data_IF_058584950770
#
_entry.id   IF_058584950770
#
_cell.length_a   1.000
_cell.length_b   1.000
_cell.length_c   1.000
_cell.angle_alpha   90.00
_cell.angle_beta   90.00
_cell.angle_gamma   90.00
#
_symmetry.space_group_name_H-M   'P 1'
#
loop_
_entity.id
_entity.type
_entity.pdbx_description
1 polymer ?
#
# COMPACT_ATOMS: atom_id res chain seq x y z
N UNK A 1 -2.71 -14.73 -28.84
CA UNK A 1 -1.89 -13.85 -27.52
C UNK A 1 -1.64 -15.27 -26.50
N UNK A 2 -0.22 -15.20 -26.07
CA UNK A 2 0.53 -16.18 -25.28
C UNK A 2 0.13 -16.24 -23.72
N UNK A 3 -0.10 -17.28 -23.13
CA UNK A 3 -0.78 -17.87 -21.75
C UNK A 3 -0.02 -16.38 -21.16
N UNK A 4 1.39 -15.97 -20.73
CA UNK A 4 2.14 -15.49 -20.07
C UNK A 4 1.49 -14.05 -20.52
N UNK A 5 1.06 -13.65 -21.73
CA UNK A 5 1.13 -12.18 -21.61
C UNK A 5 -0.43 -11.73 -20.82
N UNK A 6 -1.57 -12.65 -20.89
CA UNK A 6 -2.48 -12.14 -20.12
C UNK A 6 -2.08 -12.32 -18.74
N UNK A 7 -1.37 -13.13 -18.14
CA UNK A 7 -1.22 -13.54 -16.66
C UNK A 7 -0.15 -11.78 -16.47
N UNK A 8 0.68 -11.36 -17.21
CA UNK A 8 1.59 -9.76 -17.42
C UNK A 8 0.31 -9.13 -16.95
N UNK A 9 -0.72 -9.05 -18.51
CA UNK A 9 -1.36 -7.77 -18.20
C UNK A 9 -2.70 -7.91 -17.10
N UNK A 10 -2.64 -8.89 -16.45
CA UNK A 10 -3.88 -9.20 -15.80
C UNK A 10 -3.01 -8.46 -14.50
N UNK A 11 -1.96 -9.06 -13.86
CA UNK A 11 -0.62 -9.08 -13.16
C UNK A 11 -0.87 -7.06 -13.15
N UNK A 12 -0.34 -6.23 -14.15
CA UNK A 12 -0.27 -5.00 -14.44
C UNK A 12 -1.30 -4.22 -13.85
N UNK A 13 -3.00 -4.54 -14.36
CA UNK A 13 -3.95 -3.81 -14.02
C UNK A 13 -3.98 -4.00 -12.56
N UNK A 14 -4.02 -5.25 -11.70
CA UNK A 14 -4.01 -5.01 -10.38
C UNK A 14 -2.97 -4.80 -9.90
N UNK A 15 -1.87 -4.43 -10.20
CA UNK A 15 -0.82 -3.68 -9.81
C UNK A 15 -1.27 -2.05 -9.59
N UNK A 16 -1.70 -1.70 -11.31
CA UNK A 16 -2.26 -0.29 -11.37
C UNK A 16 -3.42 -0.02 -9.92
N UNK A 17 -4.29 -0.55 -10.16
CA UNK A 17 -5.37 -0.72 -9.06
C UNK A 17 -4.83 -0.70 -7.01
N UNK A 18 -4.11 -1.87 -7.54
CA UNK A 18 -3.39 -1.66 -5.97
C UNK A 18 -2.84 -0.57 -5.49
N UNK A 19 -1.80 0.01 -6.31
CA UNK A 19 -1.09 1.13 -5.94
C UNK A 19 -2.03 2.50 -5.88
N UNK A 20 -3.40 2.46 -6.02
CA UNK A 20 -4.19 3.74 -6.36
C UNK A 20 -4.60 3.92 -5.03
N UNK A 21 -3.45 4.76 -4.38
CA UNK A 21 -3.76 5.21 -3.07
C UNK A 21 -4.10 6.69 -2.72
N UNK A 22 -4.96 7.07 -3.39
CA UNK A 22 -4.77 8.45 -3.21
C UNK A 22 -4.79 9.56 -1.74
N UNK A 23 -5.14 8.78 -0.71
CA UNK A 23 -4.34 8.95 0.66
C UNK A 23 -3.18 9.10 1.19
N UNK A 24 -2.31 8.25 0.43
CA UNK A 24 -1.06 8.39 0.62
C UNK A 24 -0.17 9.67 0.79
N UNK A 25 -0.15 10.11 -0.35
CA UNK A 25 0.36 11.71 -0.46
C UNK A 25 0.33 12.56 0.30
N UNK A 26 -1.03 12.59 1.26
CA UNK A 26 -1.39 13.85 2.42
C UNK A 26 -2.01 12.79 3.24
N UNK A 27 -1.32 12.01 3.93
CA UNK A 27 -1.62 11.37 5.36
C UNK A 27 -0.61 12.27 6.15
N UNK A 28 0.88 12.83 6.00
CA UNK A 28 1.39 13.72 6.82
C UNK A 28 0.29 15.02 7.17
N UNK A 29 -0.45 15.55 6.02
CA UNK A 29 -1.40 16.81 6.32
C UNK A 29 -2.64 16.15 6.93
N UNK A 30 -3.08 14.84 6.74
CA UNK A 30 -4.17 14.61 7.36
C UNK A 30 -3.88 14.40 8.96
N UNK A 31 -2.79 13.72 9.63
CA UNK A 31 -2.37 13.86 10.99
C UNK A 31 -2.45 15.47 11.66
N UNK A 32 -1.69 16.24 10.99
CA UNK A 32 -1.19 18.09 10.92
C UNK A 32 -2.61 18.26 11.28
N UNK A 33 -3.66 17.92 10.50
CA UNK A 33 -5.15 18.63 10.30
C UNK A 33 -6.15 18.58 11.50
N UNK A 34 -7.01 19.10 11.63
CA UNK A 34 -8.38 18.66 12.17
C UNK A 34 -9.22 17.35 11.55
N UNK A 35 -9.44 16.22 11.91
CA UNK A 35 -10.05 15.93 13.05
C UNK A 35 -8.65 15.67 14.19
N UNK A 36 -6.88 15.14 13.53
CA UNK A 36 -6.71 14.62 14.26
C UNK A 36 -5.19 15.23 15.27
N UNK A 37 -5.07 16.51 14.24
CA UNK A 37 -3.85 17.96 14.68
C UNK A 37 -2.69 17.27 15.48
N UNK A 38 -2.14 16.34 15.19
CA UNK A 38 -0.67 16.13 15.93
C UNK A 38 0.24 17.07 15.55
N UNK A 39 1.45 17.40 16.29
CA UNK A 39 2.66 18.19 15.96
C UNK A 39 3.27 16.92 15.06
N UNK A 40 4.13 18.21 14.58
CA UNK A 40 4.81 17.39 13.11
C UNK A 40 5.98 16.80 13.94
N UNK A 41 6.65 17.10 14.87
CA UNK A 41 7.64 16.31 15.40
C UNK A 41 7.23 15.07 15.77
N UNK A 42 5.88 15.19 16.53
CA UNK A 42 5.08 13.71 17.32
C UNK A 42 5.05 12.83 16.19
N UNK A 43 4.66 13.41 14.65
CA UNK A 43 4.45 12.20 13.66
C UNK A 43 5.84 11.91 13.32
N UNK A 44 6.53 12.69 12.61
CA UNK A 44 8.47 12.42 12.37
C UNK A 44 8.80 11.24 13.63
N UNK A 45 8.82 12.05 14.65
CA UNK A 45 10.03 10.95 15.37
C UNK A 45 8.90 9.88 15.90
N UNK A 46 7.91 9.77 16.20
CA UNK A 46 6.65 9.01 17.24
C UNK A 46 6.40 8.01 15.99
N UNK A 47 5.41 8.31 15.31
CA UNK A 47 4.69 7.30 14.50
C UNK A 47 5.45 6.73 13.11
N UNK A 48 6.05 7.42 12.02
CA UNK A 48 6.85 7.03 11.35
C UNK A 48 7.58 6.15 11.40
N UNK A 49 8.71 6.29 12.38
CA UNK A 49 9.84 5.22 12.92
C UNK A 49 9.46 3.78 13.42
N UNK A 50 8.00 3.66 13.68
CA UNK A 50 7.16 2.17 14.06
C UNK A 50 6.85 1.78 13.11
N UNK A 51 6.51 2.19 11.93
CA UNK A 51 5.98 1.99 11.08
C UNK A 51 7.53 0.95 10.32
N UNK A 52 8.60 1.71 9.78
CA UNK A 52 9.86 1.81 9.49
C UNK A 52 9.90 0.55 9.93
N UNK A 53 10.21 0.33 11.10
CA UNK A 53 10.93 -0.47 11.88
C UNK A 53 10.12 -2.02 12.00
N UNK A 54 8.70 -1.51 12.49
CA UNK A 54 8.01 -2.83 12.01
C UNK A 54 7.77 -3.96 10.74
N UNK A 55 7.92 -2.80 9.85
CA UNK A 55 8.11 -3.25 7.91
C UNK A 55 9.50 -4.30 8.01
N UNK A 56 10.40 -3.48 9.13
CA UNK A 56 11.54 -3.72 8.75
C UNK A 56 11.48 -5.78 9.31
N UNK A 57 11.14 -5.39 10.55
CA UNK A 57 11.00 -7.24 11.00
C UNK A 57 9.78 -8.27 10.72
N UNK A 58 9.03 -7.48 9.96
CA UNK A 58 7.85 -7.89 9.89
C UNK A 58 8.08 -8.82 8.20
N UNK A 59 8.99 -8.14 7.47
CA UNK A 59 9.63 -8.58 6.28
C UNK A 59 10.30 -9.94 6.34
N UNK A 60 11.10 -9.95 7.68
CA UNK A 60 11.82 -11.20 7.62
C UNK A 60 11.07 -12.43 7.61
N UNK A 61 10.37 -12.27 8.75
CA UNK A 61 9.18 -13.42 8.89
C UNK A 61 8.03 -13.59 8.28
N UNK A 62 7.47 -12.44 7.65
CA UNK A 62 6.65 -12.77 5.84
C UNK A 62 7.34 -13.48 5.19
N UNK A 63 8.65 -13.41 4.67
CA UNK A 63 9.62 -13.50 3.61
C UNK A 63 9.92 -15.79 4.28
N UNK A 64 9.98 -15.99 5.89
CA UNK A 64 10.29 -17.66 6.44
C UNK A 64 8.82 -17.78 5.91
N UNK A 65 7.66 -17.26 6.36
CA UNK A 65 5.93 -18.19 6.52
C UNK A 65 5.46 -17.93 5.09
N UNK A 66 5.95 -17.11 3.72
CA UNK A 66 6.04 -17.08 2.27
C UNK A 66 6.37 -18.33 1.59
N UNK A 67 7.49 -18.66 1.88
CA UNK A 67 8.24 -20.31 1.82
C UNK A 67 7.55 -21.21 2.10
N UNK A 68 7.18 -21.24 3.44
CA UNK A 68 6.45 -22.07 4.06
C UNK A 68 4.58 -22.30 3.37
N UNK A 69 4.39 -21.35 3.40
CA UNK A 69 3.13 -21.52 3.34
C UNK A 69 2.50 -21.11 2.03
N UNK A 70 3.50 -20.78 1.15
CA UNK A 70 3.10 -20.05 -0.74
C UNK A 70 2.63 -19.14 -0.29
N UNK A 71 2.00 -18.40 -1.76
CA UNK A 71 2.31 -16.69 -1.78
C UNK A 71 0.46 -16.64 -1.74
N UNK A 72 -0.47 -17.54 -1.83
CA UNK A 72 -1.66 -17.42 -1.75
C UNK A 72 -2.44 -16.70 -0.11
N UNK A 73 -1.93 -17.52 1.05
CA UNK A 73 -2.15 -16.50 2.38
C UNK A 73 -1.65 -15.53 2.01
N UNK A 74 -1.03 -14.60 1.54
CA UNK A 74 0.05 -14.38 1.96
C UNK A 74 -0.22 -12.76 1.01
N UNK A 75 -1.07 -13.16 0.24
CA UNK A 75 -1.85 -12.03 -0.55
C UNK A 75 -3.14 -11.86 -0.04
N UNK A 76 -3.74 -12.80 0.43
CA UNK A 76 -5.15 -12.43 1.54
C UNK A 76 -4.72 -11.30 2.71
N UNK A 77 -3.64 -12.06 2.93
CA UNK A 77 -3.08 -11.42 4.46
C UNK A 77 -2.73 -9.97 4.12
N UNK A 78 -2.42 -9.80 2.98
CA UNK A 78 -2.13 -8.43 2.58
C UNK A 78 -3.35 -7.40 2.08
N UNK A 79 -4.06 -8.21 1.62
CA UNK A 79 -5.70 -7.30 1.71
C UNK A 79 -6.72 -6.70 2.80
N UNK A 80 -6.58 -8.01 3.83
CA UNK A 80 -6.98 -7.64 5.01
C UNK A 80 -6.51 -6.67 5.81
N UNK A 81 -5.10 -6.51 6.04
CA UNK A 81 -4.21 -5.53 6.50
C UNK A 81 -4.07 -4.14 6.36
N UNK A 82 -4.37 -3.83 4.74
CA UNK A 82 -4.73 -3.06 3.92
C UNK A 82 -6.40 -1.88 4.29
N UNK A 83 -7.48 -3.47 4.15
CA UNK A 83 -8.73 -3.27 4.60
C UNK A 83 -8.51 -2.60 6.29
N UNK A 84 -7.54 -2.88 7.11
CA UNK A 84 -7.69 -2.44 8.46
C UNK A 84 -6.79 -1.28 9.04
N UNK A 85 -5.80 -0.89 7.89
CA UNK A 85 -5.21 0.26 8.21
C UNK A 85 -5.83 1.80 7.72
N UNK A 86 -6.68 1.48 6.41
CA UNK A 86 -7.79 2.29 5.86
C UNK A 86 -8.77 2.47 6.81
N UNK A 87 -9.19 1.49 8.19
CA UNK A 87 -10.13 1.64 8.51
C UNK A 87 -9.68 2.45 9.79
N UNK A 88 -8.56 1.73 10.03
CA UNK A 88 -7.42 2.45 11.56
C UNK A 88 -7.56 3.91 10.90
N UNK A 89 -7.43 4.19 10.31
CA UNK A 89 -6.43 5.49 9.99
C UNK A 89 -7.84 6.56 9.59
N UNK A 90 -9.00 6.18 9.40
CA UNK A 90 -10.70 6.74 9.52
C UNK A 90 -10.75 7.12 11.06
N UNK A 91 -11.05 6.14 11.98
CA UNK A 91 -11.37 6.16 13.62
C UNK A 91 -10.26 6.40 14.34
N UNK A 92 -9.17 6.15 14.22
CA UNK A 92 -7.75 6.59 15.47
C UNK A 92 -7.45 8.16 15.57
N UNK A 93 -7.59 8.51 16.40
CA UNK A 93 -6.77 9.82 17.40
C UNK A 93 -6.36 10.06 17.93
N UNK A 94 -5.63 8.87 18.72
CA UNK A 94 -4.67 8.57 19.56
C UNK A 94 -3.21 8.21 19.29
N UNK A 95 -2.32 8.98 19.52
CA UNK A 95 -1.01 8.63 19.11
C UNK A 95 -0.70 6.73 19.71
N UNK A 96 -1.15 6.37 20.38
CA UNK A 96 -0.50 5.32 20.61
C UNK A 96 -1.86 3.90 19.60
N UNK A 97 -2.84 4.78 19.38
CA UNK A 97 -3.39 3.96 18.43
C UNK A 97 -3.16 3.97 16.83
N UNK A 98 -2.47 4.97 16.97
CA UNK A 98 -1.87 5.60 15.19
C UNK A 98 -0.30 4.80 14.91
N UNK A 99 -0.10 4.79 16.04
CA UNK A 99 0.99 3.70 16.07
C UNK A 99 0.71 2.10 15.74
N UNK A 100 -0.40 1.76 16.04
CA UNK A 100 -0.88 0.41 16.24
C UNK A 100 -1.05 0.24 14.98
N UNK A 101 -1.83 1.48 14.06
CA UNK A 101 -2.05 1.27 12.37
C UNK A 101 -0.50 0.91 11.79
N UNK A 102 0.23 1.89 12.16
CA UNK A 102 1.58 1.78 11.60
C UNK A 102 2.20 0.34 11.68
N UNK A 103 1.99 -0.41 12.93
CA UNK A 103 2.31 -2.22 12.55
C UNK A 103 1.91 -2.50 11.22
N UNK A 104 0.29 -2.33 11.63
CA UNK A 104 -0.72 -2.73 10.47
C UNK A 104 0.17 -2.47 9.19
N UNK A 105 0.46 -1.10 8.74
CA UNK A 105 0.43 -0.38 7.66
C UNK A 105 2.16 -1.53 7.05
N UNK A 106 3.24 -1.38 8.17
CA UNK A 106 4.25 -2.62 8.22
C UNK A 106 4.43 -3.96 7.58
N UNK A 107 2.90 -4.26 8.21
CA UNK A 107 2.70 -6.01 7.98
C UNK A 107 1.86 -5.49 6.44
N UNK A 108 1.20 -4.46 5.91
CA UNK A 108 0.91 -4.85 4.94
C UNK A 108 1.53 -4.82 3.59
N UNK A 109 2.57 -3.61 3.98
CA UNK A 109 4.26 -3.57 3.04
C UNK A 109 4.89 -4.28 2.92
N UNK A 110 4.98 -5.23 4.27
CA UNK A 110 5.75 -6.75 4.17
C UNK A 110 5.18 -7.78 3.16
N UNK A 111 3.55 -7.64 2.87
CA UNK A 111 3.44 -8.37 2.33
C UNK A 111 3.59 -8.56 0.92
N UNK A 112 3.75 -7.36 0.50
CA UNK A 112 4.17 -6.76 -1.34
C UNK A 112 4.80 -7.82 -1.91
N UNK A 113 6.13 -8.27 -0.93
CA UNK A 113 7.13 -8.94 -1.94
C UNK A 113 6.07 -10.77 -2.01
N UNK A 114 5.19 -10.70 -1.67
CA UNK A 114 4.48 -11.97 -2.41
C UNK A 114 3.61 -11.75 -3.82
N UNK A 115 3.44 -10.59 -3.95
CA UNK A 115 2.59 -10.17 -4.99
C UNK A 115 3.85 -10.42 -6.00
N UNK A 116 5.39 -9.55 -5.72
CA UNK A 116 6.66 -10.16 -6.71
C UNK A 116 7.17 -11.95 -6.79
N UNK A 117 7.03 -12.39 -6.08
CA UNK A 117 7.09 -13.54 -5.94
C UNK A 117 6.27 -14.47 -6.75
N UNK A 118 4.84 -14.20 -6.81
CA UNK A 118 3.47 -14.94 -7.21
C UNK A 118 4.11 -14.28 -8.77
N UNK A 119 4.48 -13.40 -9.01
CA UNK A 119 4.63 -12.96 -10.70
C UNK A 119 5.61 -13.56 -10.90
N UNK A 120 6.97 -13.70 -10.71
CA UNK A 120 8.12 -14.68 -10.74
C UNK A 120 7.43 -16.36 -11.25
N UNK A 121 6.68 -16.87 -10.13
CA UNK A 121 6.16 -18.29 -10.38
C UNK A 121 5.32 -18.50 -11.07
N UNK A 122 4.58 -17.46 -11.97
CA UNK A 122 3.81 -17.96 -12.99
C UNK A 122 4.05 -17.38 -14.33
N UNK A 123 4.84 -16.94 -15.08
CA UNK A 123 5.80 -16.71 -15.93
C UNK A 123 7.31 -17.55 -15.92
N UNK A 124 7.75 -17.97 -17.30
CA UNK A 124 8.77 -18.38 -17.55
C UNK A 124 10.03 -17.68 -17.24
N UNK A 125 11.20 -18.60 -16.87
CA UNK A 125 12.65 -17.00 -16.49
C UNK A 125 12.60 -16.28 -17.90
N UNK A 126 12.38 -16.90 -19.16
CA UNK A 126 12.70 -16.13 -20.65
C UNK A 126 12.48 -14.85 -19.99
N UNK A 127 11.02 -14.42 -20.08
CA UNK A 127 10.14 -13.29 -19.86
C UNK A 127 10.38 -12.40 -18.32
N UNK A 128 11.40 -13.04 -17.07
CA UNK A 128 11.40 -12.06 -16.30
C UNK A 128 11.60 -10.87 -16.22
N UNK A 129 12.47 -10.26 -17.25
CA UNK A 129 13.14 -8.69 -17.12
C UNK A 129 11.81 -8.03 -17.33
N UNK A 130 11.17 -8.55 -18.99
CA UNK A 130 10.20 -8.28 -19.48
C UNK A 130 8.80 -7.98 -18.60
N UNK A 131 8.67 -8.73 -17.77
CA UNK A 131 7.14 -8.85 -16.84
C UNK A 131 7.80 -7.75 -15.52
N UNK A 132 8.80 -7.56 -15.00
CA UNK A 132 9.63 -7.00 -13.87
C UNK A 132 9.31 -5.67 -14.36
N UNK A 133 9.78 -5.35 -15.59
CA UNK A 133 9.69 -4.12 -16.16
C UNK A 133 8.36 -3.17 -16.41
N UNK A 134 7.15 -4.18 -17.12
CA UNK A 134 5.61 -4.33 -16.99
C UNK A 134 5.14 -4.01 -15.27
N UNK A 135 5.42 -4.86 -14.38
CA UNK A 135 5.20 -4.64 -12.68
C UNK A 135 5.57 -3.27 -12.54
N UNK A 136 6.95 -3.09 -12.66
CA UNK A 136 7.21 -1.64 -12.44
C UNK A 136 6.59 -0.34 -12.94
N UNK A 137 6.49 -0.32 -14.09
CA UNK A 137 5.65 0.82 -15.10
C UNK A 137 4.01 0.50 -14.65
N UNK A 138 3.84 -0.25 -14.26
CA UNK A 138 2.20 -0.45 -13.46
C UNK A 138 2.24 0.38 -12.27
N UNK A 139 3.30 -0.15 -11.63
CA UNK A 139 3.16 0.62 -10.22
C UNK A 139 3.54 1.83 -10.00
N UNK A 140 4.49 2.36 -11.26
CA UNK A 140 5.36 4.17 -11.37
C UNK A 140 3.87 4.41 -12.02
N UNK A 141 2.73 3.86 -12.80
CA UNK A 141 1.58 4.70 -13.28
C UNK A 141 0.52 4.50 -12.27
N UNK A 142 -0.11 3.68 -11.33
CA UNK A 142 -0.89 3.66 -10.74
C UNK A 142 -0.33 4.65 -9.55
N UNK A 143 0.56 4.87 -8.92
CA UNK A 143 1.32 6.08 -8.02
C UNK A 143 1.35 7.33 -8.42
N UNK A 144 1.95 7.66 -9.73
CA UNK A 144 1.06 9.01 -10.81
C UNK A 144 -0.20 9.28 -10.81
N UNK A 145 -1.31 8.32 -11.36
CA UNK A 145 -2.88 8.28 -11.31
C UNK A 145 -3.50 8.70 -10.09
N UNK A 146 -2.72 8.07 -8.98
CA UNK A 146 -3.27 7.97 -7.23
C UNK A 146 -3.00 9.62 -6.84
N UNK A 147 -1.61 10.39 -7.38
CA UNK A 147 -1.43 11.46 -6.79
C UNK A 147 -1.77 12.52 -7.53
N UNK A 148 -1.83 12.68 -8.73
CA UNK A 148 -2.77 13.44 -10.18
C UNK A 148 -4.13 13.58 -9.68
N UNK A 149 -4.98 12.13 -9.23
CA UNK A 149 -6.26 11.82 -8.31
C UNK A 149 -6.39 12.96 -7.08
N UNK A 150 -5.46 12.73 -6.42
CA UNK A 150 -5.59 13.23 -5.14
C UNK A 150 -5.71 14.88 -5.04
N UNK A 151 -4.35 14.98 -5.75
CA UNK A 151 -4.43 16.69 -6.22
C UNK A 151 -5.42 17.65 -6.39
N UNK A 152 -5.89 16.98 -7.55
CA UNK A 152 -6.78 18.04 -8.58
C UNK A 152 -8.49 17.53 -7.03
N UNK A 153 -8.51 16.38 -6.69
CA UNK A 153 -9.50 15.78 -5.79
C UNK A 153 -9.42 17.57 -4.83
N UNK A 154 -8.66 17.48 -4.09
CA UNK A 154 -7.97 18.93 -3.36
C UNK A 154 -8.29 20.47 -3.77
N UNK A 155 -7.63 20.32 -5.00
CA UNK A 155 -7.42 21.52 -5.63
C UNK A 155 -8.87 22.15 -6.19
N UNK A 156 -9.44 21.30 -6.36
CA UNK A 156 -10.94 22.02 -6.56
C UNK A 156 -12.29 22.16 -5.61
N UNK A 157 -11.21 21.86 -4.42
CA UNK A 157 -11.96 21.98 -2.87
C UNK A 157 -13.15 21.14 -2.60
N UNK A 158 -13.01 19.96 -3.24
CA UNK A 158 -14.55 19.40 -3.61
C UNK A 158 -14.48 18.28 -2.62
N UNK A 159 -13.35 17.80 -1.73
CA UNK A 159 -13.03 16.73 -0.93
C UNK A 159 -12.23 17.02 -0.06
N UNK A 160 -12.13 16.90 1.31
CA UNK A 160 -11.32 17.34 2.56
C UNK A 160 -10.48 15.99 2.68
N UNK A 161 -9.05 16.59 2.84
CA UNK A 161 -8.38 15.31 3.74
C UNK A 161 -8.43 14.01 4.60
N UNK A 162 -10.00 14.45 4.90
CA UNK A 162 -10.78 12.83 5.64
C UNK A 162 -11.42 12.68 4.38
N UNK A 163 -12.09 13.13 3.68
CA UNK A 163 -12.90 12.67 2.63
C UNK A 163 -12.12 11.36 1.49
N UNK A 164 -10.66 11.65 0.98
CA UNK A 164 -9.66 10.96 0.52
C UNK A 164 -9.27 9.25 1.05
N UNK A 165 -9.30 9.56 2.49
CA UNK A 165 -9.50 8.54 2.96
C UNK A 165 -10.70 6.99 2.70
N UNK A 166 -11.71 7.96 2.54
CA UNK A 166 -12.73 7.09 1.78
C UNK A 166 -12.77 6.33 0.82
N UNK A 167 -12.27 7.33 0.09
CA UNK A 167 -12.29 7.41 -1.67
C UNK A 167 -10.76 5.99 -1.65
N UNK A 168 -9.97 6.18 -0.85
CA UNK A 168 -8.85 5.04 -0.90
C UNK A 168 -9.43 3.77 -0.41
N UNK A 169 -10.08 3.62 0.55
CA UNK A 169 -11.05 2.65 1.47
C UNK A 169 -11.96 1.93 -0.20
N UNK A 170 -12.70 2.89 -0.80
CA UNK A 170 -13.43 2.17 -1.97
C UNK A 170 -12.65 1.93 -3.39
N UNK A 171 -11.33 2.53 -3.47
CA UNK A 171 -10.44 1.83 -4.50
C UNK A 171 -9.40 0.50 -4.65
#
# INVERSE_FOLDING_TARGET
>A
MDAWWKISLLLCCFGVLKEFRPSEPFVTKYFNNPPVNFSIEVINEQIYPVGTYANMVLLVIIFLVTDYLRYKPIIILQGVSGIIVYIMIIVCRDVWAVQLLEVFYGLFMACDVAYYTYTYAKVDKSHYQTVTGHTRAAYLIGRAISGIVSQVLISSDSISYYGLNFFTLGG
#
